data_IF_858934139927
#
_entry.id   IF_858934139927
#
_cell.length_a   1.000
_cell.length_b   1.000
_cell.length_c   1.000
_cell.angle_alpha   90.00
_cell.angle_beta   90.00
_cell.angle_gamma   90.00
#
_symmetry.space_group_name_H-M   'P 1'
#
loop_
_entity.id
_entity.type
_entity.pdbx_description
1 polymer ?
#
# COMPACT_ATOMS: atom_id res chain seq x y z
N UNK A 1 25.16 17.47 -1.31
CA UNK A 1 24.27 17.89 -0.35
C UNK A 1 23.16 17.83 -0.27
N UNK A 2 22.11 17.32 -0.58
CA UNK A 2 20.73 17.22 -0.89
C UNK A 2 20.45 18.59 0.32
N UNK A 3 19.53 19.27 -0.22
CA UNK A 3 18.65 19.71 0.85
C UNK A 3 18.07 18.73 1.68
N UNK A 4 17.56 18.90 2.99
CA UNK A 4 16.96 18.23 3.89
C UNK A 4 15.26 18.57 3.39
N UNK A 5 14.68 18.15 3.18
CA UNK A 5 12.90 18.69 3.38
C UNK A 5 13.10 19.24 4.44
N UNK A 6 11.62 20.00 4.22
CA UNK A 6 11.43 20.81 5.99
C UNK A 6 10.83 19.49 6.55
N UNK A 7 11.04 18.54 7.13
CA UNK A 7 10.75 17.69 7.66
C UNK A 7 10.23 18.36 9.16
N UNK A 8 11.12 19.18 9.74
CA UNK A 8 10.83 20.10 11.10
C UNK A 8 8.98 20.84 11.41
N UNK A 9 9.09 20.92 10.06
CA UNK A 9 7.83 21.53 10.21
C UNK A 9 6.36 20.21 10.01
N UNK A 10 6.67 19.18 9.21
CA UNK A 10 6.07 17.99 9.30
C UNK A 10 5.90 17.51 10.98
N UNK A 11 6.88 17.27 11.53
CA UNK A 11 6.91 16.91 12.97
C UNK A 11 6.48 18.08 13.64
N UNK A 12 5.71 18.89 13.36
CA UNK A 12 5.20 19.83 14.05
C UNK A 12 3.44 19.79 13.89
N UNK A 13 3.32 19.43 12.49
CA UNK A 13 1.98 19.43 12.07
C UNK A 13 1.74 17.95 12.75
N UNK A 14 2.52 16.53 12.43
CA UNK A 14 1.83 15.24 13.23
C UNK A 14 1.91 15.66 14.81
N UNK A 15 2.56 15.84 15.56
CA UNK A 15 2.71 16.45 17.03
C UNK A 15 1.31 17.37 17.12
N UNK A 16 0.53 18.03 16.53
CA UNK A 16 -0.86 18.81 16.51
C UNK A 16 -1.66 18.09 16.09
N UNK A 17 -1.78 17.15 15.43
CA UNK A 17 -3.01 16.75 14.79
C UNK A 17 -3.00 15.31 15.81
N UNK A 18 -2.44 14.70 16.20
CA UNK A 18 -2.15 13.50 17.59
C UNK A 18 -2.89 14.07 18.90
N UNK A 19 -3.00 15.43 19.13
CA UNK A 19 -3.46 15.83 20.38
C UNK A 19 -3.00 15.29 21.54
N UNK A 20 -2.00 14.79 21.48
CA UNK A 20 -0.95 13.93 22.85
C UNK A 20 0.80 13.94 21.83
N UNK A 21 1.20 13.74 23.15
CA UNK A 21 2.91 13.95 23.07
C UNK A 21 2.88 12.78 22.75
N UNK A 22 3.53 12.82 21.19
CA UNK A 22 3.95 12.11 20.39
C UNK A 22 5.72 12.49 19.87
N UNK A 23 6.48 10.60 20.17
CA UNK A 23 7.50 11.03 19.61
C UNK A 23 7.26 10.68 17.43
N UNK A 24 8.60 11.29 17.06
CA UNK A 24 8.27 11.21 15.81
C UNK A 24 9.96 11.20 15.30
N UNK A 25 10.32 10.30 14.30
CA UNK A 25 11.11 9.20 14.22
C UNK A 25 11.80 8.96 12.71
N UNK A 26 12.21 10.40 12.03
CA UNK A 26 12.36 9.91 10.70
C UNK A 26 13.76 8.57 10.28
N UNK A 27 13.52 7.44 9.56
CA UNK A 27 14.24 6.69 9.18
C UNK A 27 14.49 6.28 7.15
N UNK A 28 15.24 5.52 7.24
CA UNK A 28 15.54 5.10 5.64
C UNK A 28 15.46 4.09 5.62
N UNK A 29 15.14 2.56 6.78
CA UNK A 29 14.89 1.19 6.77
C UNK A 29 13.45 0.82 7.51
N UNK A 30 12.68 1.58 7.11
CA UNK A 30 10.98 1.63 7.38
C UNK A 30 10.68 1.59 5.87
N UNK A 31 9.68 1.11 5.24
CA UNK A 31 9.02 0.71 3.98
C UNK A 31 7.63 1.94 3.80
N UNK A 32 7.35 2.32 4.77
CA UNK A 32 6.19 3.24 4.26
C UNK A 32 6.10 3.84 6.31
N UNK A 33 5.27 4.67 6.51
CA UNK A 33 4.76 5.48 7.70
C UNK A 33 4.03 4.52 8.90
N UNK A 34 4.48 4.77 10.01
CA UNK A 34 3.49 3.48 11.00
C UNK A 34 3.58 4.24 12.53
N UNK A 35 2.09 3.81 13.20
CA UNK A 35 2.28 4.42 14.48
C UNK A 35 2.21 3.44 15.57
N UNK A 36 3.06 3.46 16.18
CA UNK A 36 3.39 2.93 17.29
C UNK A 36 2.49 3.67 18.53
N UNK A 37 1.70 2.52 19.04
CA UNK A 37 0.31 2.86 19.62
C UNK A 37 0.68 2.77 21.10
N UNK A 38 1.68 1.70 21.61
CA UNK A 38 2.40 1.55 22.99
C UNK A 38 3.47 2.54 23.08
N UNK A 39 4.50 3.13 22.27
CA UNK A 39 5.53 3.51 22.67
C UNK A 39 5.24 5.08 22.25
N UNK A 40 4.14 5.70 21.66
CA UNK A 40 3.59 6.87 20.93
C UNK A 40 4.60 7.29 20.08
N UNK A 41 4.76 6.47 19.08
CA UNK A 41 6.09 6.73 18.26
C UNK A 41 5.45 6.85 16.91
N UNK A 42 5.28 7.72 15.83
CA UNK A 42 5.01 8.29 14.64
C UNK A 42 6.01 7.52 13.35
N UNK A 43 6.74 7.16 13.07
CA UNK A 43 7.44 6.48 12.25
C UNK A 43 7.42 7.19 10.90
N UNK A 44 8.49 7.76 10.23
CA UNK A 44 8.17 8.28 9.22
C UNK A 44 9.57 7.89 8.21
N UNK A 45 9.27 7.74 6.69
CA UNK A 45 10.29 7.13 6.08
C UNK A 45 11.01 8.34 5.07
N UNK A 46 12.20 9.04 5.10
CA UNK A 46 12.39 9.51 4.30
C UNK A 46 12.20 9.48 2.73
N UNK A 47 11.17 9.58 2.16
CA UNK A 47 11.00 9.11 1.07
C UNK A 47 11.91 10.41 0.04
N UNK A 48 12.26 10.07 -1.13
CA UNK A 48 13.20 10.14 -1.82
C UNK A 48 11.88 11.42 -3.07
N UNK A 49 11.43 10.49 -3.59
CA UNK A 49 10.65 11.48 -4.78
C UNK A 49 8.76 11.37 -4.42
N UNK A 50 8.81 11.69 -3.24
CA UNK A 50 7.31 11.70 -2.81
C UNK A 50 6.49 13.28 -2.72
N UNK A 51 6.13 14.10 -2.77
CA UNK A 51 5.34 15.28 -2.90
C UNK A 51 5.11 15.37 -1.27
N UNK A 52 5.07 16.38 -0.79
CA UNK A 52 4.72 17.13 0.55
C UNK A 52 3.41 16.59 0.79
N UNK A 53 2.25 16.61 0.14
CA UNK A 53 0.79 16.02 0.12
C UNK A 53 0.53 14.50 0.25
N UNK A 54 1.89 13.45 -0.43
CA UNK A 54 2.04 12.61 0.03
C UNK A 54 1.91 12.09 1.90
N UNK A 55 3.19 12.80 2.33
CA UNK A 55 3.25 13.15 3.51
C UNK A 55 2.65 13.57 4.15
N UNK A 56 1.54 14.46 4.08
CA UNK A 56 0.04 14.76 4.58
C UNK A 56 -0.48 13.97 4.94
N UNK A 57 -0.77 13.13 3.43
CA UNK A 57 -1.77 11.67 3.54
C UNK A 57 -1.30 10.95 4.95
N UNK A 58 -0.12 10.47 4.49
CA UNK A 58 0.17 9.45 5.73
C UNK A 58 0.33 10.08 7.22
N UNK A 59 1.00 10.65 6.93
CA UNK A 59 0.58 11.30 8.85
C UNK A 59 -0.35 11.71 8.74
N UNK A 60 -1.70 12.27 8.15
CA UNK A 60 -2.93 12.20 8.81
C UNK A 60 -3.68 10.40 9.12
N UNK A 61 -3.20 9.68 7.95
CA UNK A 61 -3.81 8.06 7.78
C UNK A 61 -3.64 7.71 9.26
N UNK A 62 -1.90 7.89 9.83
CA UNK A 62 -1.68 7.02 10.72
C UNK A 62 -1.81 7.41 12.23
N UNK A 63 -1.98 8.85 12.18
CA UNK A 63 -2.61 9.51 13.40
C UNK A 63 -4.12 9.23 13.41
N UNK A 64 -4.49 8.84 12.35
CA UNK A 64 -6.21 8.75 12.62
C UNK A 64 -5.84 6.89 12.98
N UNK A 65 -5.52 6.43 12.71
CA UNK A 65 -5.46 5.47 13.22
C UNK A 65 -5.08 4.99 14.68
N UNK A 66 -4.40 5.61 15.63
CA UNK A 66 -3.89 6.29 16.47
C UNK A 66 -4.63 6.59 17.13
N UNK A 67 -5.77 7.26 17.09
CA UNK A 67 -6.93 8.32 17.51
C UNK A 67 -7.76 7.32 17.13
N UNK A 68 -8.39 6.27 16.58
CA UNK A 68 -9.57 5.79 16.46
C UNK A 68 -9.77 4.64 16.31
N UNK A 69 -8.43 3.74 15.92
CA UNK A 69 -8.88 1.94 15.76
C UNK A 69 -8.25 1.64 17.20
N UNK A 70 -8.89 0.68 17.70
CA UNK A 70 -8.94 -0.24 18.94
C UNK A 70 -7.65 -1.73 18.26
N UNK A 71 -6.75 -1.27 19.17
CA UNK A 71 -5.30 -1.96 19.04
C UNK A 71 -6.12 -3.64 19.33
N UNK A 72 -7.26 -3.70 20.48
CA UNK A 72 -7.37 -4.67 20.84
C UNK A 72 -8.78 -5.46 20.54
N UNK A 73 -9.32 -4.93 19.20
CA UNK A 73 -10.19 -4.84 18.40
C UNK A 73 -9.57 -5.68 17.01
N UNK A 74 -8.30 -5.39 16.68
CA UNK A 74 -7.47 -5.69 15.50
C UNK A 74 -7.28 -6.78 15.55
N UNK A 75 -5.89 -7.18 16.22
CA UNK A 75 -5.93 -8.40 16.86
C UNK A 75 -6.72 -9.53 16.87
N UNK A 76 -7.96 -9.55 17.01
CA UNK A 76 -9.09 -10.30 17.79
C UNK A 76 -9.82 -10.75 16.30
N UNK A 77 -9.63 -9.82 15.34
CA UNK A 77 -11.07 -9.96 13.98
C UNK A 77 -9.68 -10.27 13.32
N UNK A 78 -8.69 -10.33 12.85
CA UNK A 78 -7.63 -11.11 12.32
C UNK A 78 -7.65 -12.15 12.36
N UNK A 79 -6.92 -12.66 13.77
CA UNK A 79 -6.45 -13.53 14.40
C UNK A 79 -7.90 -14.92 14.44
N UNK A 80 -8.77 -14.43 13.95
CA UNK A 80 -9.95 -15.69 14.10
C UNK A 80 -10.50 -15.47 12.15
N UNK A 81 -10.21 -14.84 11.24
CA UNK A 81 -10.60 -14.82 10.32
C UNK A 81 -9.75 -14.75 9.21
N UNK A 82 -8.34 -14.69 9.56
CA UNK A 82 -7.23 -14.67 8.14
C UNK A 82 -6.35 -13.81 7.47
N UNK A 83 -6.15 -13.54 6.60
CA UNK A 83 -4.82 -13.05 5.78
C UNK A 83 -6.08 -12.18 4.78
N UNK A 84 -6.73 -13.29 4.03
CA UNK A 84 -8.26 -12.38 3.27
C UNK A 84 -8.52 -11.52 3.91
N UNK A 85 -9.51 -11.68 5.22
CA UNK A 85 -10.49 -10.86 5.76
C UNK A 85 -9.53 -9.40 6.08
N UNK A 86 -8.42 -9.67 6.74
CA UNK A 86 -7.66 -8.79 6.92
C UNK A 86 -7.45 -7.79 5.97
N UNK A 87 -7.33 -7.80 4.63
CA UNK A 87 -7.92 -6.46 3.37
C UNK A 87 -9.30 -6.10 3.34
N UNK A 88 -9.82 -6.75 3.95
CA UNK A 88 -11.48 -6.10 3.97
C UNK A 88 -11.65 -5.64 5.40
N UNK A 89 -10.74 -5.30 6.19
CA UNK A 89 -11.16 -4.82 7.17
C UNK A 89 -10.01 -3.50 7.51
N UNK A 90 -8.99 -3.75 6.61
CA UNK A 90 -8.01 -2.31 5.84
C UNK A 90 -8.74 -1.23 5.03
N UNK A 91 -9.46 -1.84 3.96
CA UNK A 91 -10.30 -1.14 3.39
C UNK A 91 -11.69 -0.24 3.91
N UNK A 92 -12.16 -0.86 4.94
CA UNK A 92 -13.70 -0.45 5.30
C UNK A 92 -12.77 0.69 6.63
N UNK A 93 -11.70 0.19 7.49
CA UNK A 93 -11.24 0.79 8.12
C UNK A 93 -10.31 2.03 7.80
N UNK A 94 -10.03 2.42 6.80
CA UNK A 94 -9.42 3.27 5.86
C UNK A 94 -10.48 4.45 5.93
N UNK A 95 -11.85 4.17 5.04
CA UNK A 95 -12.77 5.39 4.78
C UNK A 95 -13.35 5.29 6.25
N UNK A 96 -13.50 4.65 7.21
CA UNK A 96 -13.64 5.50 8.49
C UNK A 96 -12.76 6.77 9.08
N UNK A 97 -11.09 6.22 9.28
CA UNK A 97 -10.54 6.71 9.78
C UNK A 97 -10.04 7.87 9.05
N UNK A 98 -9.92 8.29 7.89
CA UNK A 98 -9.82 9.64 6.83
C UNK A 98 -10.75 10.17 7.29
N UNK A 99 -12.14 10.03 6.48
CA UNK A 99 -13.26 10.94 6.86
C UNK A 99 -13.50 10.97 8.19
N UNK A 100 -13.02 10.84 9.41
CA UNK A 100 -13.06 11.40 10.76
C UNK A 100 -11.35 12.53 11.01
N UNK A 101 -10.62 11.81 10.30
CA UNK A 101 -9.09 13.14 10.39
C UNK A 101 -9.64 14.29 9.42
N UNK A 102 -10.32 14.13 7.86
CA UNK A 102 -10.28 14.59 6.72
C UNK A 102 -11.78 15.46 7.57
N UNK A 103 -12.97 15.73 8.54
CA UNK A 103 -14.06 16.16 9.32
C UNK A 103 -13.05 17.05 10.34
N UNK A 104 -12.43 16.76 11.16
CA UNK A 104 -11.69 16.82 12.58
C UNK A 104 -10.39 18.49 11.55
N UNK A 105 -9.61 17.97 10.76
CA UNK A 105 -8.62 18.74 9.89
C UNK A 105 -9.05 19.01 8.41
N UNK A 106 -10.17 19.74 7.86
CA UNK A 106 -10.46 19.98 6.70
C UNK A 106 -9.49 20.41 5.57
N UNK A 107 -8.66 20.98 6.12
CA UNK A 107 -7.12 21.25 4.85
C UNK A 107 -6.80 19.77 4.33
N UNK A 108 -6.78 19.01 5.12
CA UNK A 108 -6.41 17.90 4.72
C UNK A 108 -7.12 17.27 3.46
N UNK A 109 -8.12 17.55 3.16
CA UNK A 109 -8.79 16.96 2.08
C UNK A 109 -8.18 17.04 0.64
N UNK A 110 -7.40 18.02 0.61
CA UNK A 110 -7.15 18.56 -0.22
C UNK A 110 -5.51 18.24 -0.75
N UNK A 111 -4.83 17.70 0.43
CA UNK A 111 -3.74 16.83 0.34
C UNK A 111 -3.92 15.30 0.30
N UNK A 112 -5.02 15.09 0.74
CA UNK A 112 -5.06 13.36 0.41
C UNK A 112 -5.63 13.21 -0.99
N UNK A 113 -6.65 14.40 -1.55
CA UNK A 113 -6.31 13.97 -2.50
C UNK A 113 -5.48 14.17 -3.87
N UNK A 114 -4.39 14.95 -3.64
CA UNK A 114 -3.63 15.19 -4.56
C UNK A 114 -2.36 13.71 -4.06
N UNK A 115 -2.35 13.56 -3.04
CA UNK A 115 -1.47 12.35 -2.41
C UNK A 115 -1.89 10.75 -3.15
N UNK A 116 -3.47 10.56 -3.09
CA UNK A 116 -3.80 9.61 -3.66
C UNK A 116 -3.50 9.80 -4.92
N UNK A 117 -3.87 10.65 -5.93
CA UNK A 117 -3.81 10.75 -7.25
C UNK A 117 -1.82 10.34 -7.69
N UNK A 118 -1.33 11.05 -6.97
CA UNK A 118 0.55 10.86 -7.03
C UNK A 118 0.43 9.20 -6.53
N UNK A 119 -0.43 8.85 -6.08
CA UNK A 119 0.26 6.93 -5.36
C UNK A 119 -0.31 6.23 -6.45
N UNK A 120 -1.67 6.54 -6.92
CA UNK A 120 -2.02 6.34 -8.52
C UNK A 120 -1.61 6.38 -9.83
N UNK A 121 -0.69 7.43 -10.07
CA UNK A 121 0.56 7.77 -11.23
C UNK A 121 1.26 6.79 -10.88
N UNK A 122 1.77 6.60 -9.63
CA UNK A 122 2.85 5.22 -9.30
C UNK A 122 2.42 3.94 -9.48
N UNK A 123 1.18 3.79 -9.42
CA UNK A 123 0.07 2.54 -9.83
C UNK A 123 0.71 1.45 -8.22
N UNK A 124 0.56 2.25 -7.14
CA UNK A 124 0.55 1.54 -5.87
C UNK A 124 -0.32 0.72 -5.94
N UNK A 125 -1.95 1.10 -6.39
CA UNK A 125 -2.72 0.13 -6.33
C UNK A 125 -2.99 -1.19 -7.45
N UNK A 126 -1.57 -0.93 -8.09
CA UNK A 126 -1.57 -2.18 -9.45
C UNK A 126 -2.31 -2.17 -10.25
N UNK A 127 -3.59 -1.12 -10.95
CA UNK A 127 -4.67 -1.15 -11.42
C UNK A 127 -4.18 0.16 -13.04
N UNK A 128 -3.18 1.11 -12.72
CA UNK A 128 -3.30 2.47 -13.62
C UNK A 128 -3.39 1.79 -15.28
N UNK A 129 -3.09 0.84 -15.65
CA UNK A 129 -2.65 -0.19 -16.98
C UNK A 129 -3.22 -1.17 -17.28
N UNK A 130 -4.60 -1.02 -16.50
CA UNK A 130 -6.17 -1.23 -16.45
C UNK A 130 -6.86 -0.40 -17.04
N UNK A 131 -7.43 -1.38 -18.77
CA UNK A 131 -8.68 -0.48 -19.00
C UNK A 131 -10.16 -0.58 -18.13
N UNK A 132 -10.57 0.80 -18.39
CA UNK A 132 -11.73 0.72 -17.41
C UNK A 132 -12.87 0.15 -17.41
N UNK A 133 -13.14 -1.16 -18.33
CA UNK A 133 -13.58 -2.16 -18.68
C UNK A 133 -13.33 -3.40 -17.96
N UNK A 134 -12.04 -3.55 -17.31
CA UNK A 134 -11.27 -4.67 -16.17
C UNK A 134 -11.78 -4.01 -14.95
N UNK A 135 -11.79 -2.44 -14.82
CA UNK A 135 -11.80 -1.95 -13.29
C UNK A 135 -13.39 -2.10 -12.77
N UNK A 136 -14.48 -2.30 -13.41
CA UNK A 136 -15.46 -2.82 -13.36
C UNK A 136 -15.67 -4.20 -13.04
N UNK A 137 -14.73 -5.21 -13.60
CA UNK A 137 -14.53 -6.71 -13.23
C UNK A 137 -13.94 -6.68 -11.39
N UNK A 138 -13.46 -5.69 -11.28
CA UNK A 138 -12.89 -5.69 -10.25
C UNK A 138 -13.88 -6.48 -8.94
N UNK A 139 -13.17 -7.07 -7.47
CA UNK A 139 -14.30 -6.99 -6.94
C UNK A 139 -15.00 -5.95 -6.19
N UNK A 140 -16.31 -6.07 -5.25
CA UNK A 140 -16.83 -4.94 -5.17
C UNK A 140 -15.69 -4.29 -3.95
N UNK A 141 -15.45 -4.98 -3.04
CA UNK A 141 -14.33 -4.28 -2.10
C UNK A 141 -13.32 -3.50 -2.77
N UNK A 142 -12.69 -3.66 -4.10
CA UNK A 142 -11.65 -3.32 -4.51
C UNK A 142 -12.21 -1.93 -5.46
N UNK A 143 -13.61 -1.90 -5.60
CA UNK A 143 -13.98 -0.58 -6.44
C UNK A 143 -14.49 0.17 -5.59
N UNK A 144 -14.69 0.10 -4.13
CA UNK A 144 -15.34 0.60 -2.82
C UNK A 144 -13.52 1.41 -2.37
N UNK A 145 -12.97 0.16 -2.44
CA UNK A 145 -10.87 1.22 -2.12
C UNK A 145 -10.91 2.46 -2.65
N UNK A 146 -10.99 1.98 -4.12
CA UNK A 146 -10.68 3.01 -5.01
C UNK A 146 -11.52 4.59 -5.54
N UNK A 147 -12.52 3.76 -5.02
CA UNK A 147 -14.09 4.90 -4.80
C UNK A 147 -13.53 5.93 -3.63
N UNK A 148 -13.29 5.24 -2.75
CA UNK A 148 -12.84 6.05 -1.47
C UNK A 148 -11.37 6.74 -1.90
N UNK A 149 -10.75 6.23 -1.49
CA UNK A 149 -9.03 6.70 -1.90
C UNK A 149 -8.86 8.10 -3.09
N UNK A 150 -9.43 7.67 -3.87
CA UNK A 150 -9.74 8.40 -5.41
C UNK A 150 -10.56 9.38 -5.66
N UNK A 151 -11.96 9.00 -5.60
CA UNK A 151 -13.55 9.48 -5.96
C UNK A 151 -13.45 9.21 -6.96
N UNK A 152 -14.82 9.20 -7.05
CA UNK A 152 -15.69 8.26 -8.60
C UNK A 152 -15.43 9.04 -10.33
N UNK A 153 -14.93 10.04 -10.20
CA UNK A 153 -14.04 10.72 -11.37
C UNK A 153 -12.70 10.00 -11.48
N UNK A 154 -11.80 9.59 -10.80
CA UNK A 154 -10.83 9.69 -10.61
C UNK A 154 -10.00 7.97 -10.14
N UNK A 155 -11.24 7.43 -9.91
CA UNK A 155 -11.57 5.55 -9.48
C UNK A 155 -11.86 5.19 -10.99
N UNK A 156 -12.73 5.58 -11.77
CA UNK A 156 -13.18 5.01 -12.98
C UNK A 156 -14.17 4.35 -12.79
N UNK A 157 -14.26 3.73 -11.74
CA UNK A 157 -15.25 2.29 -11.34
C UNK A 157 -16.56 3.02 -11.03
N UNK A 158 -17.46 1.99 -11.87
CA UNK A 158 -19.01 2.17 -11.41
C UNK A 158 -19.48 1.14 -10.23
N UNK A 159 -20.91 1.27 -9.76
CA UNK A 159 -21.13 0.29 -8.97
C UNK A 159 -23.08 0.16 -9.31
N UNK A 160 -23.38 -1.08 -9.40
CA UNK A 160 -24.73 -2.12 -9.62
C UNK A 160 -25.41 -0.80 -8.37
N UNK A 161 -26.90 -0.71 -8.69
CA UNK A 161 -27.75 -0.16 -7.71
C UNK A 161 -28.23 -0.68 -6.92
N UNK A 162 -27.77 -2.36 -6.50
CA UNK A 162 -27.99 -2.68 -5.44
C UNK A 162 -26.73 -2.97 -4.51
N UNK A 163 -25.79 -2.62 -4.99
CA UNK A 163 -24.15 -1.75 -4.61
C UNK A 163 -24.58 -0.94 -3.71
N UNK A 164 -25.18 -0.19 -4.28
CA UNK A 164 -25.41 1.22 -3.65
C UNK A 164 -25.47 1.26 -1.99
N UNK A 165 -26.04 0.63 -1.04
CA UNK A 165 -26.29 0.50 -0.28
C UNK A 165 -24.51 0.46 0.59
N UNK A 166 -23.88 -0.74 0.25
CA UNK A 166 -22.25 -0.31 0.84
C UNK A 166 -21.82 0.84 0.57
N UNK A 167 -22.00 1.30 -0.02
CA UNK A 167 -21.12 2.79 -0.53
C UNK A 167 -21.81 3.98 0.53
N UNK A 168 -23.09 3.68 0.94
CA UNK A 168 -24.32 4.36 1.61
C UNK A 168 -23.30 3.54 3.32
N UNK A 169 -23.42 2.57 3.77
CA UNK A 169 -23.13 1.87 4.85
C UNK A 169 -21.22 2.74 4.79
N UNK A 170 -20.87 2.45 3.76
CA UNK A 170 -19.07 3.44 4.23
C UNK A 170 -19.10 4.40 4.75
N UNK A 171 -19.88 5.30 3.60
CA UNK A 171 -19.63 7.29 4.26
C UNK A 171 -20.39 6.98 5.56
N UNK A 172 -21.68 5.89 6.16
CA UNK A 172 -21.88 5.94 7.28
C UNK A 172 -21.20 5.69 8.56
N UNK A 173 -19.88 4.88 8.53
CA UNK A 173 -19.07 4.43 9.64
C UNK A 173 -18.73 5.51 10.73
N UNK A 174 -19.33 5.23 11.32
CA UNK A 174 -18.62 5.89 13.11
C UNK A 174 -18.28 4.92 13.83
N UNK A 175 -17.95 3.99 14.20
CA UNK A 175 -17.22 3.07 15.10
C UNK A 175 -16.57 1.98 14.54
N UNK A 176 -15.42 1.70 15.50
CA UNK A 176 -14.78 0.27 14.74
C UNK A 176 -16.16 -0.98 14.82
N UNK A 177 -17.19 -1.02 15.74
CA UNK A 177 -18.12 -2.28 15.15
C UNK A 177 -18.67 -1.79 14.31
N UNK A 178 -19.01 -0.81 13.65
CA UNK A 178 -19.66 -0.94 12.52
C UNK A 178 -18.79 -1.33 11.23
N UNK A 179 -17.59 -1.13 11.04
CA UNK A 179 -16.35 -1.35 10.05
C UNK A 179 -15.97 -2.72 10.41
N UNK A 180 -16.19 -4.01 11.61
CA UNK A 180 -16.22 -5.29 11.30
C UNK A 180 -17.56 -5.89 11.21
N UNK A 181 -18.49 -5.06 11.29
CA UNK A 181 -20.27 -5.40 10.74
C UNK A 181 -20.19 -4.92 9.49
N UNK A 182 -19.43 -4.20 8.62
CA UNK A 182 -19.60 -3.79 7.49
C UNK A 182 -18.42 -4.82 6.31
N UNK A 183 -17.42 -5.12 6.95
CA UNK A 183 -16.42 -6.08 6.32
C UNK A 183 -16.71 -7.19 6.28
N UNK A 184 -17.64 -8.09 7.00
CA UNK A 184 -18.20 -9.23 7.45
C UNK A 184 -19.15 -9.08 6.56
N UNK A 185 -20.14 -8.66 6.20
CA UNK A 185 -21.03 -8.01 4.68
C UNK A 185 -20.46 -8.27 3.83
N UNK A 186 -19.28 -7.37 3.43
CA UNK A 186 -18.44 -7.24 2.26
C UNK A 186 -17.73 -8.31 2.07
N UNK A 187 -17.13 -9.74 2.38
CA UNK A 187 -16.62 -10.76 2.61
C UNK A 187 -17.39 -11.69 2.33
N UNK A 188 -18.86 -11.83 3.05
CA UNK A 188 -19.41 -12.66 2.62
C UNK A 188 -20.50 -12.68 1.05
N UNK A 189 -20.48 -11.33 0.84
CA UNK A 189 -20.99 -10.50 -0.60
C UNK A 189 -20.32 -10.84 -2.24
N UNK A 190 -18.77 -10.78 -1.68
CA UNK A 190 -17.50 -10.90 -2.31
C UNK A 190 -17.39 -12.46 -2.84
N UNK A 191 -17.56 -13.21 -1.43
CA UNK A 191 -17.52 -14.97 -1.77
C UNK A 191 -18.46 -15.21 -2.63
N UNK A 192 -19.72 -14.82 -3.01
CA UNK A 192 -20.37 -14.91 -3.72
C UNK A 192 -20.13 -14.51 -5.30
N UNK A 193 -19.97 -13.12 -5.06
CA UNK A 193 -19.61 -12.15 -6.54
C UNK A 193 -18.25 -13.67 -7.43
N UNK A 194 -17.04 -13.48 -6.62
CA UNK A 194 -15.98 -14.52 -6.98
C UNK A 194 -16.36 -15.61 -7.62
N UNK A 195 -17.67 -16.68 -6.72
CA UNK A 195 -17.74 -17.76 -7.29
C UNK A 195 -18.60 -17.15 -8.65
N UNK A 196 -19.62 -16.38 -8.83
CA UNK A 196 -20.56 -16.13 -10.23
C UNK A 196 -19.88 -15.77 -11.08
N UNK A 197 -18.70 -14.76 -11.22
CA UNK A 197 -17.33 -14.56 -12.07
C UNK A 197 -16.49 -15.72 -12.24
N UNK A 198 -16.12 -17.19 -11.46
CA UNK A 198 -15.95 -17.79 -11.63
C UNK A 198 -16.04 -18.99 -12.82
N UNK A 199 -17.95 -18.80 -12.78
CA UNK A 199 -18.77 -19.97 -13.32
C UNK A 199 -19.06 -19.20 -14.92
N UNK A 200 -19.05 -17.52 -14.67
CA UNK A 200 -19.30 -16.86 -16.34
C UNK A 200 -17.79 -17.25 -16.85
N UNK A 201 -16.53 -17.69 -16.14
CA UNK A 201 -15.52 -17.94 -17.05
C UNK A 201 -15.06 -19.05 -17.47
N UNK A 202 -16.48 -20.42 -16.93
CA UNK A 202 -16.10 -21.32 -17.37
C UNK A 202 -16.48 -22.50 -18.32
N UNK A 203 -16.88 -21.38 -19.47
CA UNK A 203 -17.99 -21.91 -20.74
C UNK A 203 -17.21 -22.14 -22.04
N UNK A 204 -15.86 -21.17 -21.37
CA UNK A 204 -14.23 -21.64 -22.68
C UNK A 204 -13.59 -22.83 -22.43
N UNK A 205 -13.94 -24.04 -22.92
CA UNK A 205 -12.78 -25.00 -22.93
C UNK A 205 -11.31 -24.55 -23.33
N UNK A 206 -10.79 -23.52 -23.51
CA UNK A 206 -9.38 -23.40 -23.68
C UNK A 206 -9.08 -22.33 -22.87
N UNK A 207 -9.30 -21.84 -21.87
CA UNK A 207 -9.07 -21.45 -20.99
C UNK A 207 -8.10 -21.35 -19.45
N UNK A 208 -7.62 -23.07 -19.89
CA UNK A 208 -6.63 -23.95 -18.68
C UNK A 208 -4.92 -23.05 -18.78
N UNK A 209 -4.54 -22.11 -18.77
CA UNK A 209 -3.68 -21.81 -18.47
C UNK A 209 -3.32 -20.65 -18.64
N UNK A 210 -3.77 -19.20 -17.19
CA UNK A 210 -3.38 -18.25 -17.31
C UNK A 210 -3.43 -17.66 -15.77
N UNK A 211 -2.83 -18.35 -14.85
CA UNK A 211 -2.22 -18.21 -13.50
C UNK A 211 -1.32 -18.28 -13.23
N UNK A 212 -0.40 -17.35 -13.52
CA UNK A 212 1.13 -17.57 -14.02
C UNK A 212 1.95 -16.36 -15.20
N UNK A 213 2.91 -15.82 -14.62
CA UNK A 213 3.34 -15.26 -15.54
C UNK A 213 2.90 -14.20 -16.36
N UNK A 214 3.06 -12.86 -16.31
CA UNK A 214 3.27 -11.59 -16.98
C UNK A 214 4.37 -10.79 -16.71
N UNK A 215 5.43 -11.48 -16.49
CA UNK A 215 6.98 -10.77 -16.74
C UNK A 215 7.26 -10.80 -18.04
N UNK A 216 7.70 -10.02 -18.93
CA UNK A 216 7.71 -9.22 -19.97
C UNK A 216 9.07 -10.35 -20.82
N UNK A 217 9.24 -11.16 -21.56
CA UNK A 217 10.74 -12.03 -22.03
C UNK A 217 11.07 -11.04 -23.38
N UNK A 218 12.41 -10.48 -22.57
CA UNK A 218 12.77 -9.52 -23.57
C UNK A 218 13.91 -10.75 -24.38
N UNK A 219 13.76 -11.27 -25.43
CA UNK A 219 14.64 -12.05 -26.09
C UNK A 219 16.37 -11.22 -26.79
N UNK A 220 17.08 -11.44 -26.21
CA UNK A 220 18.71 -11.68 -26.57
C UNK A 220 19.32 -12.27 -26.93
N UNK A 221 20.41 -12.91 -27.70
CA UNK A 221 20.69 -13.57 -28.42
C UNK A 221 22.12 -13.50 -28.40
N UNK A 222 22.91 -14.55 -27.38
CA UNK A 222 23.90 -15.14 -27.74
C UNK A 222 24.55 -15.73 -26.82
N UNK A 223 24.98 -17.26 -26.32
CA UNK A 223 25.75 -18.06 -27.74
C UNK A 223 26.75 -18.58 -27.43
N UNK A 224 27.23 -20.16 -27.11
CA UNK A 224 28.36 -20.67 -27.14
C UNK A 224 29.41 -20.69 -25.43
N UNK A 225 29.50 -21.56 -24.87
CA UNK A 225 29.79 -23.03 -25.51
C UNK A 225 30.03 -23.50 -24.58
N UNK A 226 29.64 -25.53 -24.82
CA UNK A 226 30.11 -26.46 -24.58
C UNK A 226 31.28 -26.84 -23.47
N UNK A 227 31.48 -27.44 -22.67
CA UNK A 227 31.04 -29.37 -22.47
C UNK A 227 31.14 -29.72 -20.93
N UNK A 228 30.46 -31.01 -21.09
CA UNK A 228 30.84 -32.02 -20.10
C UNK A 228 30.93 -32.03 -18.79
N UNK A 229 30.10 -33.34 -18.05
CA UNK A 229 30.24 -34.91 -17.98
C UNK A 229 30.83 -35.14 -16.48
N UNK A 230 31.48 -35.79 -15.83
CA UNK A 230 30.23 -36.73 -15.53
C UNK A 230 29.52 -37.57 -14.04
N UNK A 231 28.75 -37.98 -13.65
CA UNK A 231 28.20 -39.00 -12.55
C UNK A 231 29.38 -39.41 -11.30
N UNK A 232 28.99 -39.30 -10.30
CA UNK A 232 27.60 -40.21 -9.51
C UNK A 232 27.91 -40.20 -7.84
N UNK A 233 27.75 -40.85 -7.08
CA UNK A 233 26.44 -42.12 -6.97
C UNK A 233 25.85 -42.11 -5.54
N UNK A 234 24.87 -42.93 -5.38
CA UNK A 234 23.95 -43.76 -4.37
C UNK A 234 24.66 -44.09 -3.05
N UNK A 235 23.91 -44.52 -1.80
CA UNK A 235 22.96 -45.08 -1.51
C UNK A 235 22.85 -45.09 -0.02
N UNK A 236 21.43 -44.93 0.41
CA UNK A 236 20.66 -46.04 1.48
C UNK A 236 21.19 -45.80 3.25
N UNK A 237 20.51 -45.89 4.08
CA UNK A 237 19.95 -46.62 5.02
C UNK A 237 20.89 -45.93 6.63
N UNK A 238 20.50 -46.46 7.39
CA UNK A 238 18.59 -46.63 7.91
C UNK A 238 18.48 -47.70 9.34
N UNK A 239 18.31 -46.77 10.56
CA UNK A 239 17.70 -47.51 11.69
C UNK A 239 18.47 -46.64 13.10
N UNK A 240 17.21 -46.94 14.15
CA UNK A 240 15.67 -47.24 14.14
C UNK A 240 15.99 -47.95 16.20
N UNK A 241 14.75 -47.12 16.94
CA UNK A 241 14.26 -47.86 18.58
C UNK A 241 15.56 -47.37 19.41
N UNK A 242 15.58 -47.12 20.32
CA UNK A 242 13.73 -47.23 21.35
C UNK A 242 14.51 -46.78 22.85
N UNK A 243 13.46 -45.92 23.41
CA UNK A 243 12.09 -46.04 25.00
C UNK A 243 12.38 -45.90 25.52
N UNK A 244 11.70 -45.62 26.98
CA UNK A 244 11.34 -45.99 28.01
C UNK A 244 12.29 -45.10 28.79
N UNK A 245 11.78 -43.93 30.20
CA UNK A 245 11.06 -43.87 31.24
C UNK A 245 12.16 -43.95 32.49
N UNK A 246 12.14 -43.20 33.78
CA UNK A 246 10.11 -42.34 34.54
C UNK A 246 11.06 -42.05 35.59
N UNK A 247 9.97 -41.01 35.79
CA UNK A 247 9.97 -40.71 37.45
C UNK A 247 11.37 -39.99 38.06
N UNK A 248 11.01 -39.28 39.07
CA UNK A 248 10.14 -38.65 39.64
C UNK A 248 10.44 -37.66 40.87
N UNK A 249 9.33 -36.77 41.82
CA UNK A 249 9.78 -36.09 42.67
C UNK A 249 11.53 -36.08 43.86
N UNK A 250 11.66 -34.91 44.24
CA UNK A 250 10.98 -33.58 44.69
C UNK A 250 11.29 -33.46 46.33
N UNK A 251 11.87 -32.39 46.49
CA UNK A 251 12.05 -32.21 48.18
C UNK A 251 12.42 -30.78 48.69
N UNK A 252 12.03 -30.63 50.06
CA UNK A 252 12.35 -29.04 50.70
C UNK A 252 13.31 -28.50 51.41
N UNK A 253 14.09 -27.41 51.50
CA UNK A 253 13.25 -26.26 52.40
C UNK A 253 14.09 -25.51 53.00
N UNK A 254 13.99 -24.33 53.03
CA UNK A 254 14.70 -23.38 54.17
C UNK A 254 16.53 -22.66 54.14
N UNK A 255 16.60 -22.45 54.78
CA UNK A 255 16.43 -20.81 56.04
C UNK A 255 16.82 -19.95 55.57
N UNK A 256 16.55 -18.87 56.72
CA UNK A 256 16.88 -17.52 56.31
C UNK A 256 18.66 -16.84 56.61
N UNK A 257 18.68 -15.67 56.48
CA UNK A 257 19.34 -14.66 57.11
C UNK A 257 19.66 -13.09 56.29
N UNK A 258 19.64 -11.92 57.54
CA UNK A 258 19.77 -10.52 56.87
C UNK A 258 21.37 -9.70 57.42
N UNK A 259 21.61 -8.54 57.10
CA UNK A 259 21.68 -7.41 56.50
C UNK A 259 22.69 -6.83 56.08
N UNK A 260 23.81 -6.15 55.12
CA UNK A 260 24.33 -4.81 55.15
C UNK A 260 24.68 -4.31 53.76
N UNK A 261 24.98 -2.98 53.92
CA UNK A 261 25.11 -1.87 53.11
C UNK A 261 26.44 -2.17 51.96
N UNK A 262 26.41 -1.66 50.85
CA UNK A 262 27.37 -0.98 50.08
C UNK A 262 27.43 -0.75 49.10
N UNK A 263 28.27 0.32 48.60
CA UNK A 263 27.70 1.29 46.97
C UNK A 263 28.00 0.68 45.53
N UNK A 264 28.07 1.32 44.65
CA UNK A 264 28.14 1.54 43.18
C UNK A 264 28.66 0.47 42.09
N UNK A 265 28.07 0.13 40.75
CA UNK A 265 28.05 -0.10 39.65
C UNK A 265 28.16 -1.32 38.94
N UNK A 266 27.76 -1.27 37.69
CA UNK A 266 28.39 -2.00 36.38
C UNK A 266 28.25 -3.36 36.42
N UNK A 267 27.26 -3.77 35.79
CA UNK A 267 27.05 -5.71 35.24
C UNK A 267 26.24 -5.62 34.57
N UNK A 268 26.09 -6.08 33.22
CA UNK A 268 24.97 -6.31 32.37
C UNK A 268 24.29 -7.60 32.70
N UNK A 269 22.81 -7.50 33.18
CA UNK A 269 21.92 -8.34 32.45
C UNK A 269 20.51 -8.29 33.18
N UNK A 270 19.54 -7.46 32.30
CA UNK A 270 17.95 -8.44 32.46
C UNK A 270 17.77 -7.84 31.20
N UNK A 271 17.69 -9.31 30.71
CA UNK A 271 16.59 -9.96 29.71
C UNK A 271 15.08 -9.72 29.17
N UNK A 272 14.71 -9.85 28.16
CA UNK A 272 13.16 -10.61 27.92
C UNK A 272 12.25 -9.69 28.94
N UNK A 273 11.72 -8.66 28.57
CA UNK A 273 10.33 -8.74 28.12
C UNK A 273 9.73 -6.82 27.57
N UNK A 274 8.68 -6.88 26.46
CA UNK A 274 8.58 -6.20 25.85
C UNK A 274 8.37 -5.61 24.27
N UNK A 275 7.53 -6.08 23.88
CA UNK A 275 5.95 -6.28 24.09
C UNK A 275 5.79 -4.82 23.70
N UNK A 276 5.22 -4.70 22.31
CA UNK A 276 4.88 -3.37 21.93
C UNK A 276 5.72 -2.90 20.16
N UNK A 277 5.45 -3.56 19.47
CA UNK A 277 5.42 -3.47 17.97
C UNK A 277 4.39 -2.99 17.28
N UNK A 278 4.62 -1.20 16.90
CA UNK A 278 3.41 -0.75 16.17
C UNK A 278 4.40 -0.78 14.94
N UNK A 279 3.98 -1.80 14.13
CA UNK A 279 4.24 -2.26 12.77
C UNK A 279 4.63 -3.27 12.71
N UNK A 280 3.65 -4.41 11.74
CA UNK A 280 2.86 -5.57 12.76
C UNK A 280 4.26 -6.43 12.68
N UNK A 281 4.48 -7.20 13.57
CA UNK A 281 5.13 -8.57 13.83
C UNK A 281 3.78 -9.43 13.11
N UNK A 282 3.91 -9.40 12.30
CA UNK A 282 2.84 -10.27 11.44
C UNK A 282 3.23 -11.35 11.93
N UNK A 283 2.09 -12.58 12.73
CA UNK A 283 2.07 -13.77 13.11
C UNK A 283 2.60 -14.66 11.73
N UNK A 284 3.28 -15.75 11.69
CA UNK A 284 3.58 -16.47 10.26
C UNK A 284 2.41 -16.99 9.74
N UNK A 285 1.54 -16.96 10.42
CA UNK A 285 0.34 -17.66 10.10
C UNK A 285 -0.64 -16.34 9.18
N UNK A 286 -0.48 -15.13 9.37
CA UNK A 286 -1.36 -13.88 9.04
C UNK A 286 -1.28 -13.13 7.29
N UNK A 287 0.09 -14.73 7.14
CA UNK A 287 -0.25 -13.68 5.50
C UNK A 287 -0.50 -15.05 4.79
N UNK A 288 -0.72 -15.90 5.20
CA UNK A 288 -1.41 -17.10 4.48
C UNK A 288 -3.01 -17.16 3.75
N UNK A 289 -2.70 -16.80 2.59
CA UNK A 289 -3.87 -16.42 2.07
C UNK A 289 -4.72 -17.72 1.59
N UNK A 290 -5.99 -17.62 1.53
CA UNK A 290 -6.94 -19.12 1.09
C UNK A 290 -7.08 -18.41 -0.15
N UNK A 291 -6.97 -19.18 -1.32
CA UNK A 291 -6.89 -19.34 -2.77
C UNK A 291 -8.76 -19.51 -2.62
N UNK A 292 -9.42 -20.15 -2.01
CA UNK A 292 -10.89 -20.68 -2.19
C UNK A 292 -11.67 -19.04 -1.11
N UNK A 293 -10.86 -17.85 -1.02
CA UNK A 293 -11.78 -16.66 -0.14
C UNK A 293 -11.23 -15.16 -1.56
N UNK A 294 -12.03 -14.35 -0.94
CA UNK A 294 -11.75 -12.65 -1.94
C UNK A 294 -11.20 -12.44 -0.95
N UNK A 295 -10.11 -11.51 -1.73
CA UNK A 295 -9.06 -10.62 -1.36
C UNK A 295 -9.31 -9.17 -2.17
N UNK A 296 -9.05 -8.44 -1.46
CA UNK A 296 -8.73 -7.14 -1.87
C UNK A 296 -7.63 -6.79 -2.41
N UNK A 297 -7.67 -6.82 -4.01
CA UNK A 297 -6.34 -6.99 -4.68
C UNK A 297 -5.43 -5.23 -4.82
N UNK A 298 -6.73 -4.46 -4.73
CA UNK A 298 -6.20 -3.14 -4.67
C UNK A 298 -5.56 -2.52 -3.27
N UNK A 299 -5.72 -3.68 -1.78
CA UNK A 299 -5.44 -3.01 -1.15
C UNK A 299 -4.36 -3.94 -0.46
N UNK A 300 -3.95 -5.12 -1.48
CA UNK A 300 -2.82 -5.84 -1.15
C UNK A 300 -1.74 -5.80 -2.24
N UNK A 301 -1.70 -4.95 -3.54
CA UNK A 301 -0.66 -4.48 -4.18
C UNK A 301 -0.53 -2.74 -3.81
N UNK A 302 -1.19 -2.37 -2.56
CA UNK A 302 -0.84 -1.23 -2.44
C UNK A 302 0.44 -1.03 -1.33
N UNK A 303 0.32 -2.38 0.03
CA UNK A 303 0.92 -2.44 0.58
C UNK A 303 2.46 -3.34 -0.28
N UNK A 304 2.27 -4.34 -0.92
CA UNK A 304 3.32 -5.13 -1.85
C UNK A 304 3.94 -3.80 -2.25
N UNK A 305 3.57 -2.62 -3.13
CA UNK A 305 4.23 -1.22 -3.82
C UNK A 305 4.61 -0.51 -2.32
N UNK A 306 4.03 -0.25 -1.00
CA UNK A 306 4.69 0.60 -0.50
C UNK A 306 5.90 0.72 -0.37
N UNK A 307 6.81 -0.66 -0.35
CA UNK A 307 8.69 -0.46 -0.82
C UNK A 307 9.01 0.59 -1.99
N UNK A 308 8.43 0.99 -2.67
CA UNK A 308 9.02 1.13 -3.98
C UNK A 308 8.41 2.59 -3.82
N UNK A 309 8.26 3.53 -3.05
CA UNK A 309 8.22 4.62 -2.55
C UNK A 309 9.48 5.79 -1.73
N UNK A 310 10.06 4.44 -1.68
CA UNK A 310 11.72 4.35 -1.12
C UNK A 310 12.81 4.33 -1.91
N UNK A 311 12.18 3.42 -3.63
CA UNK A 311 13.52 3.74 -4.17
C UNK A 311 14.34 5.03 -4.48
N UNK A 312 15.26 4.87 -4.04
CA UNK A 312 16.90 6.01 -4.12
C UNK A 312 16.94 5.78 -5.33
N UNK A 313 16.53 6.22 -6.69
CA UNK A 313 17.33 6.63 -7.79
C UNK A 313 18.77 6.70 -7.73
N UNK A 314 19.32 6.15 -7.83
CA UNK A 314 21.00 6.05 -8.49
C UNK A 314 21.02 7.23 -9.41
N UNK A 315 21.15 8.67 -9.37
CA UNK A 315 21.70 9.42 -10.23
C UNK A 315 22.10 8.59 -11.34
N UNK A 316 23.61 7.87 -11.19
CA UNK A 316 24.70 7.51 -12.37
C UNK A 316 23.55 6.19 -13.22
N UNK A 317 22.47 5.80 -12.62
CA UNK A 317 22.26 4.81 -13.21
C UNK A 317 20.62 4.97 -13.99
N UNK A 318 21.01 5.41 -15.54
CA UNK A 318 19.94 5.49 -16.41
C UNK A 318 18.46 4.73 -16.26
N UNK A 319 18.66 3.56 -16.07
CA UNK A 319 17.37 2.49 -15.96
C UNK A 319 16.34 2.78 -14.46
N UNK A 320 17.31 3.11 -13.24
CA UNK A 320 16.07 3.55 -12.70
C UNK A 320 15.42 5.16 -12.24
N UNK A 321 15.32 5.68 -13.31
CA UNK A 321 15.01 6.73 -14.03
C UNK A 321 13.42 6.69 -13.46
N UNK A 322 12.29 6.81 -13.39
CA UNK A 322 11.11 7.07 -13.03
C UNK A 322 10.80 8.16 -14.01
N UNK A 323 10.28 8.42 -15.14
CA UNK A 323 10.28 9.63 -15.75
C UNK A 323 9.09 10.50 -14.45
N UNK A 324 9.78 11.11 -13.70
CA UNK A 324 9.44 12.47 -13.13
C UNK A 324 8.83 13.29 -14.81
N UNK A 325 7.51 13.61 -14.56
CA UNK A 325 7.12 14.38 -15.49
C UNK A 325 7.27 15.75 -15.00
N UNK A 326 9.00 16.12 -15.15
CA UNK A 326 8.90 17.76 -15.47
C UNK A 326 7.73 18.05 -16.28
N UNK A 327 7.06 18.78 -15.48
CA UNK A 327 5.85 20.17 -16.28
C UNK A 327 6.75 20.94 -16.05
N UNK A 328 8.03 21.06 -16.90
CA UNK A 328 8.76 22.31 -17.34
C UNK A 328 7.75 23.06 -18.07
N UNK A 329 6.96 23.98 -17.86
CA UNK A 329 6.39 25.39 -18.91
C UNK A 329 7.16 25.52 -19.52
N UNK A 330 8.28 24.58 -20.39
CA UNK A 330 8.51 25.23 -21.82
C UNK A 330 7.19 25.35 -22.86
N UNK A 331 6.18 26.23 -22.19
CA UNK A 331 5.53 26.54 -23.07
C UNK A 331 6.12 27.08 -24.62
N UNK A 332 6.38 26.65 -25.48
CA UNK A 332 6.50 26.87 -26.87
C UNK A 332 6.96 28.39 -27.06
N UNK A 333 8.38 28.80 -27.35
CA UNK A 333 8.03 30.04 -27.47
C UNK A 333 7.90 30.36 -29.16
N UNK A 334 6.44 30.34 -29.38
CA UNK A 334 5.74 31.16 -30.38
C UNK A 334 6.28 32.46 -30.87
N UNK A 335 6.88 32.71 -31.45
CA UNK A 335 7.28 33.39 -31.97
C UNK A 335 6.56 34.69 -32.58
N UNK A 336 6.73 36.04 -32.74
CA UNK A 336 5.68 36.93 -32.51
C UNK A 336 4.98 36.81 -34.22
N UNK A 337 5.53 36.78 -35.48
CA UNK A 337 5.11 36.22 -36.68
C UNK A 337 4.07 35.10 -36.45
N UNK A 338 3.56 34.54 -35.48
CA UNK A 338 2.22 33.56 -35.33
C UNK A 338 1.24 34.70 -34.87
N UNK A 339 1.19 35.80 -33.81
CA UNK A 339 0.72 36.47 -33.26
C UNK A 339 -0.42 37.49 -34.24
N UNK A 340 -1.24 37.20 -34.69
CA UNK A 340 -2.47 38.05 -35.25
C UNK A 340 -3.13 38.89 -34.79
N UNK A 341 -2.61 40.13 -34.61
CA UNK A 341 -3.48 41.66 -33.88
C UNK A 341 -4.67 42.31 -34.77
N UNK A 342 -5.17 41.52 -35.96
CA UNK A 342 -6.27 42.01 -36.68
C UNK A 342 -6.71 40.56 -37.55
N UNK A 343 -8.07 40.12 -37.07
CA UNK A 343 -8.49 38.85 -37.83
C UNK A 343 -8.74 38.69 -39.24
N UNK A 344 -8.50 40.39 -40.45
CA UNK A 344 -8.27 40.32 -41.59
C UNK A 344 -7.40 39.59 -41.74
N UNK A 345 -6.17 39.88 -41.31
CA UNK A 345 -4.66 39.17 -41.67
C UNK A 345 -4.73 37.95 -41.89
N UNK A 346 -5.77 37.02 -40.73
CA UNK A 346 -5.75 35.53 -40.61
C UNK A 346 -6.87 35.14 -42.30
N UNK A 347 -7.36 35.85 -42.90
CA UNK A 347 -8.27 35.76 -43.62
C UNK A 347 -7.65 35.95 -44.75
N UNK A 348 -6.59 37.01 -44.78
CA UNK A 348 -5.88 36.78 -46.18
C UNK A 348 -4.54 35.91 -46.11
N UNK A 349 -3.70 35.10 -45.21
CA UNK A 349 -3.22 34.87 -45.06
C UNK A 349 -3.27 32.89 -44.97
N UNK A 350 -4.84 32.78 -44.84
CA UNK A 350 -5.62 31.38 -44.82
C UNK A 350 -6.01 31.42 -46.57
N UNK A 351 -6.11 32.33 -47.55
CA UNK A 351 -6.34 32.69 -48.93
C UNK A 351 -5.30 32.11 -49.22
N UNK A 352 -4.19 33.03 -49.34
CA UNK A 352 -2.92 32.40 -50.07
C UNK A 352 -2.37 31.20 -49.56
N UNK A 353 -2.60 30.88 -48.23
CA UNK A 353 -2.25 29.07 -47.77
C UNK A 353 -2.75 28.25 -48.61
N UNK A 354 -4.38 28.64 -48.83
CA UNK A 354 -5.41 27.42 -49.66
C UNK A 354 -4.94 27.56 -51.11
N UNK A 355 -4.83 28.51 -51.74
CA UNK A 355 -4.26 29.03 -52.95
C UNK A 355 -2.56 28.31 -53.49
N UNK A 356 -1.66 28.54 -52.23
CA UNK A 356 -0.45 27.50 -52.10
C UNK A 356 -0.73 25.97 -52.40
N UNK A 357 -1.76 25.31 -51.21
CA UNK A 357 -2.19 24.11 -51.67
C UNK A 357 -2.90 23.73 -52.79
N UNK A 358 -3.38 24.55 -53.26
CA UNK A 358 -4.08 24.22 -55.07
C UNK A 358 -3.27 24.45 -56.05
N UNK A 359 -1.78 25.13 -55.43
CA UNK A 359 -0.73 24.58 -56.73
C UNK A 359 0.29 23.68 -56.46
N UNK A 360 0.31 23.43 -54.92
CA UNK A 360 1.23 22.21 -54.87
C UNK A 360 0.79 21.06 -54.71
N UNK A 361 -0.41 20.98 -54.47
CA UNK A 361 -1.12 19.73 -54.85
C UNK A 361 -1.17 18.63 -53.40
N UNK A 362 -1.70 19.15 -52.46
CA UNK A 362 -2.11 18.94 -51.25
C UNK A 362 -3.57 19.47 -50.75
#
# INVERSE_FOLDING_TARGET
MSPKKKLDYKDVVGKLMSEENITIVHKRDIKTASFDISNRILFLPEFVDVSEDVYDLLIGHEVSHALHTPERGWHRSTEKKGANFKTFLNVVEDARIEKMIQKKFPGLKSSFKRGYKELYDMDLFGIKYMVDEKKDKLLLIDRLNLYFKLGQIQSGVSFKKEEMHFVEDMDNLKTWKDVVDLAERLFEYCKEEQKEKQQDQGDDPQAQTSTGDITGEYQGENSSSETQETEDTQDSSGSAQQDSSQSDEGDEGDDQDKPDNSDEKSGDDLGDQGSGFGSDMENEFDHIYNDEEPISLTDKNFREHEEELNHYEDPNNPSSRRYTSECSLDLPVVKKEFFYDDWKKIIEDVKKWRLSAMVNGW
#
